data_IF_793362639125
#
_entry.id   IF_793362639125
#
_cell.length_a   1.000
_cell.length_b   1.000
_cell.length_c   1.000
_cell.angle_alpha   90.00
_cell.angle_beta   90.00
_cell.angle_gamma   90.00
#
_symmetry.space_group_name_H-M   'P 1'
#
loop_
_entity.id
_entity.type
_entity.pdbx_description
1 polymer ?
#
# COMPACT_ATOMS: atom_id res chain seq x y z
N UNK A 1 12.59 32.81 28.06
CA UNK A 1 13.51 31.45 28.96
C UNK A 1 13.28 30.71 29.56
N UNK A 2 11.96 30.76 30.28
CA UNK A 2 11.04 29.34 30.90
C UNK A 2 10.95 27.73 29.69
N UNK A 3 10.16 29.01 28.99
CA UNK A 3 9.30 28.13 27.77
C UNK A 3 10.31 27.53 26.83
N UNK A 4 11.46 27.83 26.86
CA UNK A 4 12.11 27.34 25.83
C UNK A 4 13.22 26.23 26.38
N UNK A 5 13.23 26.35 28.05
CA UNK A 5 13.77 25.30 28.89
C UNK A 5 13.18 24.03 28.66
N UNK A 6 11.76 24.65 29.22
CA UNK A 6 10.50 23.27 29.22
C UNK A 6 10.70 22.36 27.74
N UNK A 7 10.81 23.21 26.79
CA UNK A 7 10.27 22.25 25.51
C UNK A 7 11.98 21.53 25.27
N UNK A 8 13.18 21.85 25.65
CA UNK A 8 14.27 21.15 25.45
C UNK A 8 14.61 20.20 26.58
N UNK A 9 13.54 19.61 27.87
CA UNK A 9 13.65 18.95 28.38
C UNK A 9 12.61 18.32 27.94
N UNK A 10 11.55 18.68 27.46
CA UNK A 10 10.94 17.46 26.89
C UNK A 10 11.17 16.66 25.68
N UNK A 11 12.01 17.54 24.73
CA UNK A 11 13.14 16.75 23.55
C UNK A 11 13.91 15.53 24.18
N UNK A 12 14.42 15.92 25.11
CA UNK A 12 15.34 15.10 25.74
C UNK A 12 14.93 13.66 26.38
N UNK A 13 13.20 13.95 27.04
CA UNK A 13 12.78 12.84 27.63
C UNK A 13 12.12 12.29 26.47
N UNK A 14 11.54 12.80 25.43
CA UNK A 14 11.23 11.68 24.25
C UNK A 14 12.25 11.16 23.50
N UNK A 15 13.67 11.43 23.30
CA UNK A 15 14.36 10.96 22.84
C UNK A 15 15.04 9.65 23.50
N UNK A 16 15.06 9.65 25.16
CA UNK A 16 15.19 8.65 25.50
C UNK A 16 14.36 7.51 25.68
N UNK A 17 13.10 8.18 25.60
CA UNK A 17 11.88 6.93 25.51
C UNK A 17 11.92 6.31 24.18
N UNK A 18 12.07 6.99 22.74
CA UNK A 18 12.95 6.72 21.85
C UNK A 18 13.72 5.08 21.75
N UNK A 19 15.00 5.98 22.31
CA UNK A 19 15.97 4.60 22.68
C UNK A 19 15.85 4.07 23.42
N UNK A 20 15.14 3.88 24.14
CA UNK A 20 14.35 2.82 25.39
C UNK A 20 13.86 1.87 24.55
N UNK A 21 12.67 2.74 23.55
CA UNK A 21 11.72 1.45 22.65
C UNK A 21 12.55 0.59 21.62
N UNK A 22 13.61 1.71 21.35
CA UNK A 22 14.44 0.64 20.06
C UNK A 22 15.14 -0.53 20.81
N UNK A 23 15.90 -0.17 21.81
CA UNK A 23 16.88 -0.97 22.29
C UNK A 23 15.99 -2.08 23.62
N UNK A 24 14.97 -2.04 23.88
CA UNK A 24 14.29 -2.80 24.88
C UNK A 24 12.85 -3.46 24.04
N UNK A 25 12.56 -3.19 23.11
CA UNK A 25 11.25 -3.18 22.48
C UNK A 25 11.85 -4.04 20.90
N UNK A 26 12.13 -2.88 20.13
CA UNK A 26 12.06 -3.45 18.59
C UNK A 26 13.51 -4.68 18.70
N UNK A 27 14.49 -4.19 19.22
CA UNK A 27 15.69 -5.01 18.96
C UNK A 27 15.63 -6.64 19.53
N UNK A 28 14.49 -6.99 20.50
CA UNK A 28 14.71 -7.98 21.39
C UNK A 28 13.59 -8.86 20.71
N UNK A 29 12.23 -8.21 20.70
CA UNK A 29 11.05 -8.88 20.11
C UNK A 29 11.06 -9.27 18.86
N UNK A 30 10.87 -11.20 18.22
CA UNK A 30 11.15 -11.26 17.33
C UNK A 30 9.67 -10.61 16.25
N UNK A 31 8.96 -10.19 16.63
CA UNK A 31 7.68 -9.29 15.94
C UNK A 31 8.51 -8.39 15.16
N UNK A 32 9.40 -7.75 15.49
CA UNK A 32 10.13 -6.46 14.90
C UNK A 32 10.89 -6.82 13.80
N UNK A 33 11.73 -8.49 13.99
CA UNK A 33 12.26 -8.54 13.34
C UNK A 33 12.51 -8.67 11.87
N UNK A 34 11.37 -8.27 10.97
CA UNK A 34 11.30 -7.83 9.46
C UNK A 34 11.54 -5.69 9.03
N UNK A 35 11.58 -5.75 10.28
CA UNK A 35 11.49 -3.70 10.40
C UNK A 35 12.56 -3.51 11.24
N UNK A 36 13.24 -4.00 11.87
CA UNK A 36 14.36 -3.59 13.08
C UNK A 36 15.26 -2.43 12.06
N UNK A 37 15.59 -3.33 10.94
CA UNK A 37 17.07 -2.55 10.20
C UNK A 37 16.30 -1.12 9.39
N UNK A 38 14.84 -1.17 9.24
CA UNK A 38 14.06 -0.06 8.67
C UNK A 38 13.57 0.95 9.51
N UNK A 39 13.00 0.83 10.94
CA UNK A 39 12.78 1.65 11.84
C UNK A 39 13.89 3.22 12.17
N UNK A 40 13.47 3.69 11.20
CA UNK A 40 14.26 4.94 11.53
C UNK A 40 13.51 6.59 11.27
N UNK A 41 13.92 7.13 12.13
CA UNK A 41 13.60 8.38 12.03
C UNK A 41 13.51 9.12 10.69
N UNK A 42 12.96 9.36 9.45
CA UNK A 42 13.07 9.38 8.16
C UNK A 42 13.38 11.22 8.06
N UNK A 43 12.95 11.67 8.85
CA UNK A 43 13.35 13.83 8.57
C UNK A 43 13.49 14.08 9.99
N UNK A 44 14.49 15.22 10.20
CA UNK A 44 15.35 15.79 11.25
C UNK A 44 14.46 16.23 12.32
N UNK A 45 13.16 16.55 11.65
CA UNK A 45 11.74 17.09 12.25
C UNK A 45 11.06 16.23 13.33
N UNK A 46 11.09 14.71 13.36
CA UNK A 46 10.23 13.99 14.05
C UNK A 46 10.72 13.96 15.31
N UNK A 47 11.41 14.52 16.41
CA UNK A 47 11.25 14.92 17.94
C UNK A 47 10.79 15.66 18.04
N UNK A 48 11.16 17.08 17.13
CA UNK A 48 10.56 18.00 17.36
C UNK A 48 8.86 18.12 17.72
N UNK A 49 8.37 17.41 16.03
CA UNK A 49 7.02 17.07 15.84
C UNK A 49 6.36 16.07 16.92
N UNK A 50 6.67 15.06 17.52
CA UNK A 50 6.81 13.87 18.44
C UNK A 50 6.15 15.19 19.28
N UNK A 51 7.22 15.60 19.59
CA UNK A 51 7.18 16.48 21.29
C UNK A 51 5.71 18.06 20.89
N UNK A 52 5.32 18.13 20.21
CA UNK A 52 4.33 18.90 19.28
C UNK A 52 3.18 18.46 19.57
N UNK A 53 3.13 16.90 19.31
CA UNK A 53 1.93 15.85 19.82
C UNK A 53 1.52 15.59 18.48
N UNK A 54 2.00 15.76 17.52
CA UNK A 54 2.15 15.03 15.78
C UNK A 54 1.95 13.39 15.73
N UNK A 55 2.13 13.01 16.88
CA UNK A 55 2.09 11.33 16.86
C UNK A 55 0.96 10.75 17.12
N UNK A 56 -0.06 11.63 17.58
CA UNK A 56 -1.36 11.90 17.72
C UNK A 56 -2.56 12.26 16.97
N UNK A 57 -1.66 13.76 16.63
CA UNK A 57 -2.60 14.59 15.15
C UNK A 57 -2.66 14.26 14.10
N UNK A 58 -0.93 13.68 13.84
CA UNK A 58 -0.44 13.61 12.17
C UNK A 58 -0.28 11.42 12.58
N UNK A 59 -1.09 10.84 13.01
CA UNK A 59 -0.82 9.74 13.31
C UNK A 59 -0.27 9.06 11.74
N UNK A 60 -1.09 9.22 10.84
CA UNK A 60 -0.81 8.65 9.88
C UNK A 60 0.33 9.01 9.02
N UNK A 61 1.07 10.23 8.83
CA UNK A 61 2.17 10.13 8.53
C UNK A 61 3.62 10.24 9.17
N UNK A 62 3.38 10.22 10.67
CA UNK A 62 3.96 10.33 11.44
C UNK A 62 4.70 8.92 11.80
N UNK A 63 3.40 7.94 12.05
CA UNK A 63 3.74 6.18 12.10
C UNK A 63 4.89 5.26 10.99
N UNK A 64 5.09 6.28 9.76
CA UNK A 64 6.29 5.47 8.65
C UNK A 64 7.09 6.33 8.71
N UNK A 65 7.19 7.65 9.19
CA UNK A 65 8.35 8.87 8.48
C UNK A 65 8.97 8.96 9.66
N UNK A 66 8.33 8.64 10.80
CA UNK A 66 8.91 8.56 12.48
C UNK A 66 8.40 7.60 13.60
N UNK A 67 8.04 6.51 12.55
CA UNK A 67 7.87 5.46 13.56
C UNK A 67 8.86 4.80 14.76
N UNK A 68 10.39 5.23 15.36
CA UNK A 68 11.12 5.09 15.82
C UNK A 68 10.23 5.99 17.53
N UNK A 69 10.33 7.41 17.22
CA UNK A 69 9.85 8.07 18.25
C UNK A 69 8.57 8.09 18.39
N UNK A 70 7.84 7.94 17.58
CA UNK A 70 5.91 7.41 17.87
C UNK A 70 6.19 6.16 18.25
N UNK A 71 7.23 5.34 18.41
CA UNK A 71 6.95 3.97 18.79
C UNK A 71 5.90 2.75 18.12
N UNK A 72 5.92 2.96 16.50
CA UNK A 72 4.95 2.41 15.73
C UNK A 72 5.94 1.63 15.14
N UNK A 73 7.08 1.22 15.02
CA UNK A 73 8.09 0.29 14.22
C UNK A 73 7.44 -1.09 13.39
N UNK A 74 6.16 -1.20 14.69
CA UNK A 74 5.32 -2.83 14.05
C UNK A 74 4.32 -2.20 12.53
N UNK A 75 4.31 -1.39 13.05
CA UNK A 75 3.38 -0.79 11.73
C UNK A 75 3.85 -0.72 10.38
N UNK A 76 5.49 -0.53 10.02
CA UNK A 76 6.41 -0.62 8.99
C UNK A 76 6.36 -2.20 8.41
N UNK A 77 5.52 -2.80 9.23
CA UNK A 77 5.92 -4.27 8.96
C UNK A 77 4.50 -4.83 8.20
N UNK A 78 4.24 -5.14 6.54
CA UNK A 78 3.47 -4.64 6.10
C UNK A 78 2.12 -6.19 6.24
N UNK A 79 2.57 -7.20 7.21
CA UNK A 79 1.69 -7.82 7.94
C UNK A 79 1.34 -8.08 9.09
N UNK A 80 1.77 -6.78 9.83
CA UNK A 80 0.65 -6.39 11.02
C UNK A 80 -0.24 -5.48 10.10
N UNK A 81 -0.09 -4.28 8.98
CA UNK A 81 -1.06 -3.14 8.74
C UNK A 81 -2.19 -4.24 7.96
N UNK A 82 -2.01 -5.38 6.85
CA UNK A 82 -2.79 -6.18 6.22
C UNK A 82 -2.65 -7.56 6.69
N UNK A 83 -3.13 -8.24 8.23
CA UNK A 83 -2.92 -9.27 8.24
C UNK A 83 -3.81 -10.24 7.33
N UNK A 84 -3.23 -11.14 6.73
CA UNK A 84 -3.66 -11.87 5.93
C UNK A 84 -5.15 -13.32 6.99
N UNK A 85 -5.78 -13.62 6.20
CA UNK A 85 -7.08 -14.47 6.79
C UNK A 85 -6.02 -15.74 7.02
N UNK A 86 -5.75 -16.71 7.71
CA UNK A 86 -5.02 -17.65 8.08
C UNK A 86 -5.94 -18.91 6.92
N UNK A 87 -7.42 -18.74 7.12
CA UNK A 87 -8.38 -19.03 6.76
C UNK A 87 -9.39 -18.96 5.27
N UNK A 88 -8.11 -17.65 4.86
CA UNK A 88 -8.63 -17.35 2.98
C UNK A 88 -8.05 -18.96 2.17
N UNK A 89 -9.13 -19.08 1.65
CA UNK A 89 -8.46 -20.32 0.20
C UNK A 89 -7.44 -19.54 -0.69
N UNK A 90 -6.52 -19.68 -0.80
CA UNK A 90 -5.62 -19.92 -2.13
C UNK A 90 -6.12 -19.05 -3.14
N UNK A 91 -6.63 -18.52 -3.49
CA UNK A 91 -7.57 -17.97 -4.90
C UNK A 91 -7.02 -18.74 -5.80
N UNK A 92 -5.16 -18.62 -6.17
CA UNK A 92 -4.65 -19.04 -7.07
C UNK A 92 -3.85 -20.38 -6.59
N UNK A 93 -4.54 -21.59 -6.11
CA UNK A 93 -3.98 -22.75 -5.34
C UNK A 93 -3.71 -23.82 -6.61
N UNK A 94 -4.27 -23.60 -7.55
CA UNK A 94 -4.01 -25.15 -8.48
C UNK A 94 -3.60 -24.31 -9.76
N UNK A 95 -3.11 -24.80 -11.25
CA UNK A 95 -3.06 -24.18 -12.25
C UNK A 95 -4.26 -24.30 -12.75
N UNK A 96 -4.05 -23.12 -13.55
CA UNK A 96 -5.72 -22.68 -14.33
C UNK A 96 -6.34 -21.86 -13.79
N UNK A 97 -6.29 -21.52 -12.39
CA UNK A 97 -6.88 -21.13 -11.90
C UNK A 97 -7.02 -19.65 -12.12
N UNK A 98 -5.69 -18.87 -12.54
CA UNK A 98 -5.31 -17.79 -13.22
C UNK A 98 -6.45 -17.45 -14.34
N UNK A 99 -6.94 -18.91 -15.31
CA UNK A 99 -7.44 -18.77 -16.70
C UNK A 99 -8.86 -18.73 -15.95
N UNK A 100 -9.11 -19.53 -14.85
CA UNK A 100 -11.05 -19.55 -14.29
C UNK A 100 -11.22 -18.30 -13.91
N UNK A 101 -10.10 -17.46 -13.28
CA UNK A 101 -10.46 -16.33 -12.62
C UNK A 101 -10.92 -15.18 -13.72
N UNK A 102 -10.13 -15.13 -15.07
CA UNK A 102 -10.52 -14.36 -16.34
C UNK A 102 -11.70 -15.23 -16.92
N UNK A 103 -11.93 -16.48 -17.14
CA UNK A 103 -13.31 -17.23 -17.69
C UNK A 103 -14.49 -16.43 -16.85
N UNK A 104 -14.07 -16.43 -15.89
CA UNK A 104 -15.60 -15.72 -14.74
C UNK A 104 -15.41 -14.65 -14.80
N UNK A 105 -14.72 -13.39 -15.00
CA UNK A 105 -15.25 -12.14 -15.25
C UNK A 105 -16.02 -11.95 -16.41
N UNK A 106 -15.29 -12.87 -17.76
CA UNK A 106 -15.57 -12.43 -19.24
C UNK A 106 -17.25 -13.55 -19.34
N UNK A 107 -17.67 -14.10 -18.19
CA UNK A 107 -19.32 -14.97 -18.15
C UNK A 107 -19.95 -14.26 -16.98
N UNK A 108 -19.39 -13.72 -16.22
CA UNK A 108 -20.53 -13.22 -15.29
C UNK A 108 -21.32 -11.94 -15.96
N UNK A 109 -22.70 -12.77 -16.27
CA UNK A 109 -23.99 -11.50 -16.60
C UNK A 109 -23.73 -9.90 -16.14
N UNK A 110 -23.27 -9.52 -15.15
CA UNK A 110 -23.37 -8.58 -14.63
C UNK A 110 -22.45 -7.43 -15.27
N UNK A 111 -21.11 -8.05 -15.55
CA UNK A 111 -19.60 -7.76 -15.69
C UNK A 111 -20.13 -7.71 -17.56
N UNK A 112 -19.79 -8.33 -17.80
CA UNK A 112 -20.89 -8.43 -19.83
C UNK A 112 -21.55 -7.49 -20.00
N UNK A 113 -22.84 -7.25 -19.19
CA UNK A 113 -23.78 -6.12 -19.24
C UNK A 113 -23.16 -4.55 -18.97
N UNK A 114 -22.85 -4.98 -17.78
CA UNK A 114 -22.54 -3.37 -17.83
C UNK A 114 -21.67 -2.55 -18.38
N UNK A 115 -20.18 -3.51 -18.11
CA UNK A 115 -18.68 -3.29 -18.32
C UNK A 115 -18.30 -3.79 -20.24
N UNK A 116 -18.73 -4.45 -20.90
CA UNK A 116 -18.88 -4.52 -22.42
C UNK A 116 -17.33 -5.11 -22.64
N UNK A 117 -17.01 -6.06 -21.47
CA UNK A 117 -15.91 -6.37 -21.77
C UNK A 117 -15.27 -7.20 -22.96
N UNK A 118 -13.89 -6.74 -23.66
CA UNK A 118 -13.16 -7.33 -24.96
C UNK A 118 -11.55 -8.11 -24.73
N UNK A 119 -11.55 -9.22 -24.94
CA UNK A 119 -10.18 -10.11 -25.08
C UNK A 119 -9.40 -9.46 -25.85
N UNK A 120 -8.40 -8.85 -25.75
CA UNK A 120 -6.95 -8.25 -26.66
C UNK A 120 -6.52 -9.41 -26.40
N UNK A 121 -5.82 -10.29 -25.13
CA UNK A 121 -4.93 -11.27 -25.68
C UNK A 121 -5.04 -12.56 -24.62
N UNK A 122 -5.18 -13.69 -24.76
CA UNK A 122 -5.09 -15.07 -23.89
C UNK A 122 -4.35 -15.80 -24.47
N UNK A 123 -3.77 -16.61 -23.07
CA UNK A 123 -2.99 -17.99 -23.34
C UNK A 123 -4.11 -19.10 -24.41
N UNK A 124 -3.34 -19.76 -25.26
CA UNK A 124 -3.53 -20.49 -25.62
C UNK A 124 -4.60 -22.26 -24.81
N UNK A 125 -5.22 -22.60 -25.10
CA UNK A 125 -6.05 -23.88 -24.31
C UNK A 125 -4.68 -25.27 -24.87
N UNK A 126 -4.38 -25.55 -25.69
CA UNK A 126 -3.52 -25.98 -26.00
C UNK A 126 -2.15 -25.47 -26.92
N UNK A 127 -1.38 -25.95 -27.41
CA UNK A 127 -0.12 -25.32 -28.17
C UNK A 127 -0.39 -25.52 -29.85
N UNK A 128 -1.22 -26.32 -30.36
CA UNK A 128 -1.16 -26.87 -31.72
C UNK A 128 -2.87 -26.16 -32.04
N UNK A 129 -3.26 -25.85 -31.12
CA UNK A 129 -5.14 -24.72 -31.14
C UNK A 129 -4.73 -23.73 -32.36
N UNK A 130 -5.54 -23.21 -33.18
CA UNK A 130 -5.62 -22.37 -34.41
C UNK A 130 -6.64 -21.25 -33.62
N UNK A 131 -6.33 -20.56 -33.09
CA UNK A 131 -6.68 -19.35 -32.64
C UNK A 131 -7.20 -17.51 -33.14
N UNK A 132 -8.33 -17.64 -32.71
CA UNK A 132 -8.91 -16.21 -34.12
C UNK A 132 -8.61 -15.03 -33.05
N UNK A 133 -7.89 -15.12 -31.87
CA UNK A 133 -7.17 -14.40 -30.91
C UNK A 133 -5.98 -13.79 -30.53
N UNK A 134 -5.32 -12.73 -30.21
CA UNK A 134 -3.77 -12.94 -29.60
C UNK A 134 -3.43 -13.50 -29.29
N UNK A 135 -2.30 -14.27 -29.17
CA UNK A 135 -1.60 -15.47 -28.19
C UNK A 135 -0.96 -14.50 -27.58
N UNK A 136 -1.39 -14.68 -25.91
CA UNK A 136 0.02 -13.98 -24.89
C UNK A 136 -0.86 -14.04 -23.52
N UNK A 137 -0.54 -13.14 -22.90
CA UNK A 137 -0.70 -13.25 -21.27
C UNK A 137 -2.38 -12.70 -21.72
N UNK A 138 -3.18 -12.82 -20.54
CA UNK A 138 -4.82 -12.05 -20.17
C UNK A 138 -4.23 -10.77 -20.70
N UNK A 139 -4.91 -10.20 -21.60
CA UNK A 139 -5.40 -8.85 -21.53
C UNK A 139 -6.84 -8.41 -21.62
N UNK A 140 -7.80 -8.42 -21.33
CA UNK A 140 -8.83 -6.97 -21.77
C UNK A 140 -9.00 -6.03 -21.48
N UNK A 141 -10.11 -5.51 -21.91
CA UNK A 141 -10.36 -4.07 -21.84
C UNK A 141 -11.85 -4.11 -20.98
N UNK A 142 -12.33 -2.89 -20.42
CA UNK A 142 -13.62 -2.78 -19.49
C UNK A 142 -13.94 -1.65 -19.97
N UNK A 143 -15.11 -1.80 -21.40
CA UNK A 143 -14.88 -0.74 -22.01
C UNK A 143 -15.75 0.83 -21.73
N UNK A 144 -16.18 -0.03 -20.72
CA UNK A 144 -17.97 0.87 -20.42
C UNK A 144 -17.62 1.03 -19.22
N UNK A 145 -16.37 0.74 -18.52
CA UNK A 145 -15.64 0.68 -16.81
C UNK A 145 -15.83 2.75 -16.83
N UNK A 146 -15.70 3.37 -17.31
CA UNK A 146 -15.66 4.94 -16.94
C UNK A 146 -17.27 5.36 -17.85
N UNK A 147 -17.46 6.89 -18.16
CA UNK A 147 -17.82 7.42 -18.90
C UNK A 147 -17.57 8.27 -19.60
N UNK A 148 -17.86 8.36 -21.39
CA UNK A 148 -16.95 9.49 -21.47
C UNK A 148 -16.66 10.37 -20.78
N UNK A 149 -17.78 11.57 -20.62
CA UNK A 149 -17.83 12.61 -19.46
C UNK A 149 -17.01 12.27 -18.40
N UNK A 150 -16.41 11.08 -17.41
CA UNK A 150 -15.88 10.65 -16.33
C UNK A 150 -14.42 10.70 -17.21
N UNK A 151 -14.18 10.07 -18.41
CA UNK A 151 -13.04 9.26 -18.82
C UNK A 151 -12.64 11.52 -18.96
N UNK A 152 -13.37 12.25 -19.71
CA UNK A 152 -13.03 13.63 -19.89
C UNK A 152 -13.12 14.45 -18.74
N UNK A 153 -13.17 14.15 -17.70
CA UNK A 153 -13.15 14.96 -15.97
C UNK A 153 -11.83 14.33 -15.58
N UNK A 154 -11.37 13.27 -15.50
CA UNK A 154 -10.26 12.41 -15.29
C UNK A 154 -9.00 13.01 -16.10
N UNK A 155 -8.94 13.20 -17.27
CA UNK A 155 -8.21 13.94 -18.17
C UNK A 155 -8.10 15.53 -17.89
N UNK A 156 -8.68 16.36 -17.67
CA UNK A 156 -8.58 17.14 -17.47
C UNK A 156 -8.35 17.89 -15.92
N UNK A 157 -9.01 16.88 -14.73
CA UNK A 157 -8.38 17.35 -13.57
C UNK A 157 -6.37 16.68 -13.49
N UNK A 158 -6.34 15.09 -13.73
CA UNK A 158 -4.95 15.25 -14.36
C UNK A 158 -4.25 16.07 -14.62
N UNK A 159 -4.66 16.92 -15.86
CA UNK A 159 -3.97 17.77 -16.76
C UNK A 159 -3.33 19.19 -15.53
N UNK A 160 -4.94 19.43 -14.89
CA UNK A 160 -4.33 20.36 -13.65
C UNK A 160 -3.53 20.37 -12.70
N UNK A 161 -3.59 19.19 -12.35
CA UNK A 161 -2.87 18.33 -11.04
C UNK A 161 -1.76 18.50 -11.06
N UNK A 162 -1.07 17.74 -12.55
CA UNK A 162 0.16 17.89 -13.38
C UNK A 162 0.37 15.81 -12.92
N UNK A 163 0.75 15.53 -13.80
CA UNK A 163 1.72 13.94 -13.44
C UNK A 163 2.83 13.87 -13.05
N UNK A 164 2.80 14.02 -11.73
CA UNK A 164 4.43 14.06 -10.87
C UNK A 164 4.36 12.68 -10.50
N UNK A 165 5.55 12.05 -9.77
CA UNK A 165 5.98 10.27 -9.31
C UNK A 165 4.79 10.71 -7.99
N UNK A 166 4.15 9.47 -8.03
CA UNK A 166 3.45 9.69 -6.79
C UNK A 166 4.89 9.00 -5.32
N UNK A 167 4.88 10.00 -4.85
CA UNK A 167 5.65 9.42 -3.33
C UNK A 167 5.21 8.96 -1.70
N UNK A 168 4.01 8.74 -2.25
CA UNK A 168 2.81 8.48 -1.13
C UNK A 168 3.09 7.12 -1.18
N UNK A 169 3.85 5.94 0.03
CA UNK A 169 3.81 4.48 -0.02
C UNK A 169 2.79 4.37 1.49
N UNK A 170 1.38 4.19 1.34
CA UNK A 170 0.55 4.34 2.34
C UNK A 170 1.22 3.24 3.36
#
# INVERSE_FOLDING_TARGET
>A
LVEEGERKQQTLDRLEEMKQYMETVVAVDPKYKNVRETCENQVAECLFWAVSGECESNYNYMKFHCAPVCQTCDQLDILNRCPLDPNAANMLEHPGDLNRMFEGILSDPIVVEKYNPKVLSRPKPFPDEVVDYQEGPWVITLDTFLTDHECDALVELGAEEGYKRSEDVG
#
